data_IF_771337003502
#
_entry.id   IF_771337003502
#
_cell.length_a   1.000
_cell.length_b   1.000
_cell.length_c   1.000
_cell.angle_alpha   90.00
_cell.angle_beta   90.00
_cell.angle_gamma   90.00
#
_symmetry.space_group_name_H-M   'P 1'
#
loop_
_entity.id
_entity.type
_entity.pdbx_description
1 polymer ?
#
# COMPACT_ATOMS: atom_id res chain seq x y z
N UNK A 1 9.98 11.12 -2.82
CA UNK A 1 11.90 10.75 -3.68
C UNK A 1 12.66 11.40 -3.31
N UNK A 2 13.61 10.48 -2.30
CA UNK A 2 14.95 10.31 -1.56
C UNK A 2 15.75 11.08 -2.56
N UNK A 3 16.43 12.26 -2.42
CA UNK A 3 17.41 12.23 -3.00
C UNK A 3 18.74 12.25 -2.42
N UNK A 4 19.72 10.73 -2.81
CA UNK A 4 20.58 10.56 -2.17
C UNK A 4 21.92 11.40 -2.74
N UNK A 5 22.91 12.01 -2.29
CA UNK A 5 24.18 12.84 -2.83
C UNK A 5 25.19 12.42 -1.94
N UNK A 6 26.27 11.54 -2.84
CA UNK A 6 27.75 11.69 -2.23
C UNK A 6 28.45 13.15 -1.82
N UNK A 7 28.93 12.95 -0.90
CA UNK A 7 29.90 14.14 -0.78
C UNK A 7 31.15 13.31 -0.02
N UNK A 8 31.90 13.67 -0.82
CA UNK A 8 33.95 14.06 -0.19
C UNK A 8 34.23 14.56 0.90
N UNK A 9 35.00 14.15 1.68
CA UNK A 9 35.62 14.74 3.02
C UNK A 9 36.86 15.86 2.57
N UNK A 10 36.46 17.22 2.98
CA UNK A 10 37.38 18.39 2.23
C UNK A 10 38.76 18.34 1.78
N UNK A 11 38.70 18.73 0.49
CA UNK A 11 39.87 19.82 0.14
C UNK A 11 39.63 21.09 -1.04
N UNK A 12 40.17 22.51 -0.72
CA UNK A 12 39.14 22.90 -1.53
C UNK A 12 39.48 23.01 -3.24
N UNK A 13 38.58 22.99 -3.99
CA UNK A 13 38.16 24.08 -4.75
C UNK A 13 37.76 23.15 -6.22
N UNK A 14 36.71 24.23 -6.87
CA UNK A 14 35.30 24.17 -7.11
C UNK A 14 35.75 23.31 -8.64
N UNK A 15 34.29 23.06 -8.66
CA UNK A 15 34.21 22.52 -10.28
C UNK A 15 32.31 22.47 -9.84
N UNK A 16 31.55 23.37 -10.11
CA UNK A 16 30.23 22.57 -10.55
C UNK A 16 29.69 21.94 -12.03
N UNK A 17 29.61 20.90 -11.90
CA UNK A 17 28.65 20.57 -13.17
C UNK A 17 27.28 20.49 -12.93
N UNK A 18 26.39 21.40 -12.97
CA UNK A 18 25.29 21.06 -13.20
C UNK A 18 24.53 20.56 -14.56
N UNK A 19 23.75 18.97 -14.43
CA UNK A 19 23.42 18.33 -15.79
C UNK A 19 21.64 18.89 -15.49
N UNK A 20 20.82 19.66 -16.14
CA UNK A 20 19.61 19.66 -16.24
C UNK A 20 19.17 19.23 -17.18
N UNK A 21 18.15 17.66 -17.36
CA UNK A 21 17.46 17.40 -18.14
C UNK A 21 16.42 17.99 -18.27
N UNK A 22 15.42 18.47 -19.48
CA UNK A 22 14.67 19.29 -19.98
C UNK A 22 14.39 18.52 -20.71
N UNK A 23 13.07 18.02 -20.73
CA UNK A 23 12.80 17.04 -21.90
C UNK A 23 11.18 17.64 -21.95
N UNK A 24 11.87 18.69 -23.46
CA UNK A 24 10.20 19.58 -24.22
C UNK A 24 9.51 18.46 -25.19
N UNK A 25 8.22 17.86 -24.48
CA UNK A 25 7.80 17.59 -26.24
C UNK A 25 7.35 18.20 -26.66
N UNK A 26 7.34 19.06 -27.80
CA UNK A 26 7.06 19.67 -28.58
C UNK A 26 6.03 19.29 -29.61
N UNK A 27 4.75 19.33 -29.42
CA UNK A 27 3.53 18.41 -30.97
C UNK A 27 4.16 19.97 -32.70
N UNK A 28 4.24 18.94 -33.33
CA UNK A 28 4.48 19.36 -34.51
C UNK A 28 3.21 19.57 -35.39
N UNK A 29 2.55 20.91 -35.04
CA UNK A 29 1.22 20.40 -36.43
C UNK A 29 2.08 21.29 -37.99
N UNK A 30 1.17 20.62 -38.91
CA UNK A 30 1.94 20.37 -40.18
C UNK A 30 0.37 21.27 -40.65
N UNK A 31 1.58 22.32 -41.51
CA UNK A 31 0.90 23.28 -42.40
C UNK A 31 0.55 22.84 -44.00
N UNK A 32 -0.41 22.74 -44.44
CA UNK A 32 -0.54 22.44 -46.14
C UNK A 32 0.47 23.54 -47.49
N UNK A 33 1.01 23.07 -48.28
CA UNK A 33 1.51 23.99 -48.84
C UNK A 33 0.71 25.00 -50.11
N UNK A 34 1.20 26.04 -49.85
CA UNK A 34 1.33 27.09 -50.89
C UNK A 34 2.13 27.74 -51.99
N UNK A 35 1.74 27.51 -53.11
CA UNK A 35 2.13 28.49 -53.93
C UNK A 35 3.77 28.90 -54.28
N UNK A 36 4.21 28.06 -55.58
CA UNK A 36 5.73 28.79 -56.39
C UNK A 36 5.85 29.96 -56.45
N UNK A 37 7.04 30.22 -56.77
CA UNK A 37 8.02 31.16 -57.62
C UNK A 37 9.57 30.66 -57.94
N UNK A 38 9.80 30.95 -59.07
CA UNK A 38 11.57 29.91 -59.24
C UNK A 38 12.41 30.90 -59.08
N UNK A 39 13.33 30.48 -58.07
CA UNK A 39 14.33 31.20 -57.75
C UNK A 39 15.81 29.93 -57.70
N UNK A 40 16.40 30.10 -58.68
CA UNK A 40 17.95 29.94 -59.04
C UNK A 40 18.55 29.00 -57.95
N UNK A 41 18.94 27.41 -58.60
CA UNK A 41 19.60 26.52 -57.96
C UNK A 41 20.79 27.02 -57.41
N UNK A 42 20.99 26.93 -56.04
CA UNK A 42 21.95 26.33 -55.43
C UNK A 42 22.39 25.12 -55.48
N UNK A 43 23.92 24.88 -55.60
CA UNK A 43 24.02 23.57 -55.00
C UNK A 43 24.05 23.28 -53.74
N UNK A 44 22.92 21.83 -53.07
CA UNK A 44 22.62 21.72 -51.53
C UNK A 44 24.11 20.97 -51.92
N UNK A 45 24.81 21.68 -50.27
CA UNK A 45 25.82 20.54 -50.05
C UNK A 45 25.43 19.18 -49.30
N UNK A 46 25.46 17.97 -49.45
CA UNK A 46 25.05 16.80 -48.79
C UNK A 46 25.71 17.15 -47.67
N UNK A 47 24.97 17.37 -46.29
CA UNK A 47 25.57 17.10 -45.18
C UNK A 47 25.65 15.57 -44.92
N UNK A 48 27.22 15.07 -45.01
CA UNK A 48 27.23 13.49 -44.62
C UNK A 48 26.81 13.92 -43.54
N UNK A 49 25.93 12.77 -43.05
CA UNK A 49 25.81 12.08 -41.93
C UNK A 49 26.70 11.73 -40.87
N UNK A 50 26.92 12.45 -39.58
CA UNK A 50 27.97 12.46 -39.07
C UNK A 50 27.44 10.76 -38.22
N UNK A 51 28.52 10.19 -38.01
CA UNK A 51 28.60 8.69 -37.05
C UNK A 51 27.72 8.82 -36.18
N UNK A 52 26.73 8.59 -35.66
CA UNK A 52 26.23 8.39 -33.94
C UNK A 52 26.92 8.37 -33.42
N UNK A 53 27.23 8.89 -32.20
CA UNK A 53 28.47 8.39 -31.31
C UNK A 53 28.16 6.76 -30.82
N UNK A 54 28.90 5.96 -30.68
CA UNK A 54 29.17 4.23 -30.61
C UNK A 54 28.65 4.77 -28.96
N UNK A 55 27.68 4.10 -28.30
CA UNK A 55 28.09 4.31 -26.72
C UNK A 55 29.43 3.16 -26.76
N UNK A 56 29.54 4.10 -25.69
CA UNK A 56 31.09 3.38 -24.65
C UNK A 56 30.12 2.25 -23.95
N UNK A 57 30.46 1.27 -24.14
CA UNK A 57 30.40 0.35 -22.89
C UNK A 57 30.52 0.96 -21.47
N UNK A 58 29.67 1.08 -20.39
CA UNK A 58 29.74 1.48 -19.34
C UNK A 58 31.25 0.40 -18.70
N UNK A 59 32.33 1.30 -18.22
CA UNK A 59 33.84 0.87 -17.95
C UNK A 59 33.33 -0.03 -16.73
N UNK A 60 33.71 -0.85 -16.82
CA UNK A 60 34.23 -1.95 -14.98
C UNK A 60 34.61 -0.61 -14.12
N UNK A 61 33.67 -0.70 -13.10
CA UNK A 61 33.95 0.30 -12.13
C UNK A 61 34.60 -0.72 -10.79
N UNK A 62 36.11 -0.66 -10.25
CA UNK A 62 36.33 -1.14 -9.59
C UNK A 62 36.06 -1.06 -8.14
N UNK A 63 35.26 -1.63 -7.89
CA UNK A 63 34.52 -2.03 -6.23
C UNK A 63 35.60 -2.01 -5.56
N UNK A 64 36.43 -2.27 -5.43
CA UNK A 64 37.47 -2.05 -4.22
C UNK A 64 37.79 -0.11 -4.01
N UNK A 65 37.19 0.88 -4.81
CA UNK A 65 37.35 2.37 -4.71
C UNK A 65 36.10 2.47 -3.99
N UNK A 66 35.18 1.78 -3.78
CA UNK A 66 33.94 2.45 -2.84
C UNK A 66 33.83 1.21 -1.63
N UNK A 67 34.64 0.42 -0.99
CA UNK A 67 34.82 -0.38 -0.53
C UNK A 67 34.73 0.47 1.32
N UNK A 68 35.26 2.07 1.66
CA UNK A 68 35.05 2.84 2.32
C UNK A 68 33.96 3.58 2.44
N UNK A 69 32.93 3.38 1.58
CA UNK A 69 31.81 4.60 1.37
C UNK A 69 30.77 3.54 2.27
N UNK A 70 29.97 4.64 2.85
CA UNK A 70 28.66 4.25 4.11
C UNK A 70 27.82 5.40 3.10
N UNK A 71 26.26 4.79 2.72
CA UNK A 71 25.53 5.38 2.74
C UNK A 71 25.16 6.34 3.91
N UNK A 72 24.38 7.44 3.97
CA UNK A 72 24.23 8.29 4.84
C UNK A 72 22.88 9.59 4.71
N UNK A 73 21.80 8.97 5.53
CA UNK A 73 20.62 9.47 5.35
C UNK A 73 21.18 11.64 5.45
N UNK A 74 20.42 12.11 4.32
CA UNK A 74 20.92 13.58 4.05
C UNK A 74 19.78 14.23 4.35
N UNK A 75 18.25 13.75 4.56
CA UNK A 75 17.42 13.90 5.25
C UNK A 75 16.52 14.31 3.83
N UNK A 76 14.87 14.67 4.18
CA UNK A 76 14.51 15.58 5.01
C UNK A 76 14.55 14.00 6.46
N UNK A 77 14.81 14.54 7.62
CA UNK A 77 14.84 13.31 8.95
C UNK A 77 13.44 13.00 9.16
N UNK A 78 12.23 13.65 8.90
CA UNK A 78 10.77 13.18 9.13
C UNK A 78 10.00 13.88 7.54
N UNK A 79 9.28 12.36 7.61
CA UNK A 79 8.09 12.49 6.80
C UNK A 79 8.00 11.03 5.35
N UNK A 80 7.88 11.27 4.33
CA UNK A 80 7.12 9.83 3.42
C UNK A 80 5.54 9.76 3.85
N UNK A 81 5.19 9.06 3.36
CA UNK A 81 3.97 8.81 3.37
C UNK A 81 3.67 6.86 4.29
N UNK A 82 3.10 6.80 5.21
CA UNK A 82 2.58 5.58 5.86
C UNK A 82 1.20 5.33 5.57
N UNK A 83 0.77 4.25 5.87
CA UNK A 83 -0.63 3.65 5.88
C UNK A 83 -0.41 2.82 7.11
N UNK A 84 0.34 1.82 7.23
CA UNK A 84 0.23 0.89 8.59
C UNK A 84 0.66 1.70 9.67
N UNK A 85 0.14 1.70 10.62
CA UNK A 85 0.53 2.16 12.25
C UNK A 85 0.05 0.74 13.14
N UNK A 86 1.07 0.45 13.97
CA UNK A 86 0.29 -0.64 15.38
C UNK A 86 1.20 -0.30 16.43
N UNK A 87 0.23 -0.22 17.63
CA UNK A 87 0.81 0.10 18.93
C UNK A 87 0.78 -1.83 19.66
N UNK A 88 1.26 -1.45 20.36
CA UNK A 88 2.08 -2.67 21.35
C UNK A 88 1.08 -2.04 22.40
N UNK A 89 0.16 -3.34 23.03
CA UNK A 89 -0.07 -3.48 24.20
C UNK A 89 0.20 -3.40 25.31
N UNK A 90 0.23 -2.41 26.51
CA UNK A 90 1.08 -2.54 27.70
C UNK A 90 2.51 -1.75 27.22
N UNK A 91 2.71 -1.33 26.22
CA UNK A 91 3.62 -0.41 25.75
C UNK A 91 3.26 1.03 24.92
N UNK A 92 2.97 1.96 25.79
CA UNK A 92 2.52 3.21 25.06
C UNK A 92 4.02 3.92 24.46
N UNK A 93 4.81 3.60 24.55
CA UNK A 93 6.28 4.13 23.97
C UNK A 93 6.72 3.18 22.59
N UNK A 94 5.77 2.26 22.86
CA UNK A 94 6.34 1.26 21.47
C UNK A 94 5.59 1.29 20.70
N UNK A 95 5.88 1.05 19.41
CA UNK A 95 5.20 1.32 18.12
C UNK A 95 5.61 1.26 16.76
N UNK A 96 5.05 0.62 15.78
CA UNK A 96 5.78 0.21 14.42
C UNK A 96 4.72 1.16 13.31
N UNK A 97 5.66 1.72 12.20
CA UNK A 97 4.53 1.73 10.67
C UNK A 97 5.63 1.11 9.73
N UNK A 98 4.54 1.39 8.68
CA UNK A 98 4.55 0.56 7.27
C UNK A 98 5.26 1.90 6.59
N UNK A 99 5.63 1.75 5.98
CA UNK A 99 6.22 2.99 4.73
C UNK A 99 5.72 2.49 3.54
N UNK A 100 5.15 3.62 2.64
CA UNK A 100 4.44 2.73 1.38
C UNK A 100 5.63 2.62 0.59
N UNK A 101 6.69 3.49 1.07
CA UNK A 101 8.14 3.18 -0.24
C UNK A 101 9.24 3.50 0.65
N UNK A 102 9.32 2.72 2.33
CA UNK A 102 10.27 2.91 3.12
C UNK A 102 10.47 2.03 4.34
N UNK A 103 9.78 0.86 4.19
CA UNK A 103 10.10 -0.72 5.29
C UNK A 103 9.29 -0.19 6.25
N UNK A 104 9.30 -1.21 7.01
CA UNK A 104 8.76 -1.27 8.51
C UNK A 104 10.05 -0.36 9.29
N UNK A 105 8.99 0.38 10.55
CA UNK A 105 9.65 1.07 11.07
C UNK A 105 9.21 0.66 12.31
N UNK A 106 10.52 1.19 13.83
CA UNK A 106 10.08 0.99 15.02
C UNK A 106 10.52 2.09 15.54
N UNK A 107 9.69 2.33 17.04
CA UNK A 107 9.81 3.21 18.28
C UNK A 107 9.78 2.63 19.28
N UNK A 108 10.71 3.09 20.48
CA UNK A 108 10.49 2.73 21.43
C UNK A 108 10.60 3.57 22.70
N UNK A 109 10.56 5.29 22.08
CA UNK A 109 10.34 6.75 23.11
C UNK A 109 9.06 7.45 22.47
N UNK A 110 7.79 7.09 22.09
CA UNK A 110 7.22 7.74 21.66
C UNK A 110 7.12 8.48 20.47
N UNK A 111 8.02 7.93 19.73
CA UNK A 111 8.37 8.38 18.40
C UNK A 111 9.05 9.41 18.14
N UNK A 112 9.93 9.95 18.86
CA UNK A 112 10.98 10.22 19.11
C UNK A 112 12.06 10.06 18.23
N UNK A 113 12.71 8.96 18.03
CA UNK A 113 12.90 8.18 17.30
C UNK A 113 12.84 6.67 16.54
N UNK A 114 13.26 6.68 15.23
CA UNK A 114 12.58 5.57 14.44
C UNK A 114 13.92 4.68 14.24
N UNK A 115 13.66 3.64 14.44
CA UNK A 115 14.92 1.75 13.48
C UNK A 115 14.20 1.57 12.68
N UNK A 116 15.10 1.24 11.68
CA UNK A 116 14.70 0.75 10.42
C UNK A 116 14.48 -0.92 10.51
N UNK A 117 13.20 -1.44 10.16
CA UNK A 117 13.48 -2.58 10.45
C UNK A 117 13.75 -3.84 9.25
N UNK A 118 13.08 -3.22 8.06
CA UNK A 118 13.20 -3.48 7.08
C UNK A 118 13.91 -3.31 5.53
N UNK A 119 15.25 -3.27 6.20
CA UNK A 119 16.30 -2.48 4.75
C UNK A 119 16.84 -3.75 4.15
N UNK A 120 16.95 -4.68 4.69
CA UNK A 120 17.22 -5.94 3.88
C UNK A 120 16.56 -6.50 3.36
N UNK A 121 15.41 -6.43 3.40
CA UNK A 121 14.32 -7.09 2.38
C UNK A 121 14.26 -6.19 0.55
N UNK A 122 13.90 -7.00 -0.23
CA UNK A 122 13.91 -6.88 -1.39
C UNK A 122 12.38 -5.92 -2.01
N UNK A 123 11.92 -5.92 -0.70
CA UNK A 123 10.73 -4.60 -1.18
C UNK A 123 10.80 -3.62 0.26
N UNK A 124 10.20 -2.58 -0.03
CA UNK A 124 9.94 -1.10 0.62
C UNK A 124 8.10 -1.03 0.83
N UNK A 125 7.34 -1.17 0.31
CA UNK A 125 6.39 -1.07 0.12
C UNK A 125 5.59 -2.03 1.33
N UNK A 126 5.12 -1.31 2.02
CA UNK A 126 4.17 -1.48 3.07
C UNK A 126 2.92 -1.21 3.46
N UNK A 127 2.02 -2.45 3.36
CA UNK A 127 0.50 -1.79 3.46
C UNK A 127 -0.35 -2.20 4.50
N UNK A 128 0.43 -3.02 5.40
CA UNK A 128 0.10 -3.58 6.73
C UNK A 128 1.19 -3.98 7.78
N UNK A 129 0.42 -3.73 8.98
CA UNK A 129 1.54 -4.18 9.89
C UNK A 129 0.87 -4.69 11.03
N UNK A 130 1.05 -6.02 11.30
CA UNK A 130 0.35 -6.32 13.06
C UNK A 130 1.21 -6.95 13.93
N UNK A 131 1.38 -6.67 15.16
CA UNK A 131 1.84 -7.15 16.55
C UNK A 131 0.82 -8.29 16.70
N UNK A 132 1.52 -9.59 16.98
CA UNK A 132 0.71 -10.58 17.96
C UNK A 132 0.06 -10.45 19.19
N UNK A 133 -0.93 -10.16 19.93
CA UNK A 133 -1.10 -10.00 21.17
C UNK A 133 -0.72 -11.04 22.05
N UNK A 134 -0.50 -11.59 21.78
CA UNK A 134 -0.19 -13.38 22.71
C UNK A 134 1.71 -13.31 22.54
N UNK A 135 2.16 -12.67 21.96
CA UNK A 135 3.86 -12.24 21.83
C UNK A 135 4.27 -11.27 21.12
N UNK A 136 4.17 -10.32 21.74
CA UNK A 136 4.97 -9.35 20.80
C UNK A 136 6.33 -8.96 20.34
N UNK A 137 7.07 -10.21 20.30
CA UNK A 137 8.12 -10.54 19.54
C UNK A 137 7.92 -10.91 17.71
N UNK A 138 6.24 -11.51 17.56
CA UNK A 138 6.08 -12.11 16.47
C UNK A 138 5.18 -10.86 15.89
N UNK A 139 5.78 -10.66 14.76
CA UNK A 139 5.71 -9.47 13.88
C UNK A 139 5.27 -10.02 12.27
N UNK A 140 4.04 -9.51 11.88
CA UNK A 140 3.25 -9.57 10.49
C UNK A 140 3.69 -8.45 9.62
N UNK A 141 3.71 -8.40 8.59
CA UNK A 141 4.08 -7.05 7.66
C UNK A 141 3.43 -7.54 5.99
N UNK A 142 2.33 -6.62 5.92
CA UNK A 142 2.09 -7.18 4.43
C UNK A 142 2.27 -6.26 3.47
N UNK A 143 3.00 -6.95 2.28
CA UNK A 143 3.58 -5.63 1.72
C UNK A 143 2.70 -5.28 0.06
N UNK A 144 3.16 -4.08 -0.01
CA UNK A 144 2.60 -3.19 -1.52
C UNK A 144 1.17 -2.79 -0.42
N UNK A 145 1.44 -1.56 -0.57
CA UNK A 145 0.20 -0.43 0.05
C UNK A 145 -1.06 -0.55 -1.22
N UNK A 146 -2.42 -0.68 -0.45
CA UNK A 146 -3.57 -0.49 -0.53
C UNK A 146 -4.29 0.45 -0.74
N UNK A 147 -3.20 1.70 -1.07
CA UNK A 147 -3.81 2.92 -0.81
C UNK A 147 -3.68 3.35 -2.81
N UNK A 148 -4.13 3.04 -4.16
CA UNK A 148 -3.96 2.94 -4.84
C UNK A 148 -3.58 3.62 -6.00
N UNK A 149 -3.02 4.52 -5.69
CA UNK A 149 -2.49 5.84 -6.47
C UNK A 149 -1.78 5.81 -7.68
N UNK A 150 -1.71 6.54 -8.48
CA UNK A 150 -1.09 5.86 -9.92
C UNK A 150 0.61 6.12 -9.66
N UNK A 151 1.10 6.55 -8.61
CA UNK A 151 2.67 5.77 -8.44
C UNK A 151 3.00 4.82 -7.74
N UNK A 152 1.78 3.96 -7.21
CA UNK A 152 1.30 2.96 -6.17
C UNK A 152 2.48 1.84 -6.81
N UNK A 153 3.02 1.32 -5.70
CA UNK A 153 4.37 0.48 -5.73
C UNK A 153 3.95 -1.12 -5.14
N UNK A 154 3.92 -2.27 -5.80
CA UNK A 154 3.47 -3.66 -5.26
C UNK A 154 4.26 -4.22 -4.25
N UNK A 155 3.60 -4.91 -3.65
CA UNK A 155 4.33 -6.20 -2.61
C UNK A 155 4.83 -6.99 -3.22
N UNK A 156 5.05 -7.88 -2.48
CA UNK A 156 6.13 -9.27 -2.64
C UNK A 156 5.24 -10.31 -1.46
N UNK A 157 3.97 -10.41 -1.04
CA UNK A 157 3.49 -11.24 0.02
C UNK A 157 3.61 -10.99 1.95
N UNK A 158 3.36 -11.56 2.05
CA UNK A 158 3.63 -11.32 3.96
C UNK A 158 4.62 -11.72 4.37
N UNK A 159 5.36 -11.17 5.38
CA UNK A 159 6.92 -11.56 5.73
C UNK A 159 6.55 -11.62 7.42
N UNK A 160 7.17 -12.48 8.06
CA UNK A 160 6.89 -12.66 9.34
C UNK A 160 8.22 -12.37 10.29
N UNK A 161 8.20 -11.77 11.42
CA UNK A 161 9.27 -11.88 12.33
C UNK A 161 9.03 -12.52 13.69
N UNK A 162 9.69 -12.65 14.50
CA UNK A 162 9.66 -14.03 15.16
C UNK A 162 10.42 -13.25 16.59
N UNK A 163 11.84 -11.89 16.51
CA UNK A 163 12.27 -11.36 17.26
C UNK A 163 12.23 -10.01 16.63
N UNK A 164 10.97 -9.58 17.10
CA UNK A 164 10.59 -7.86 17.07
C UNK A 164 11.09 -7.30 15.76
N UNK A 165 10.86 -8.22 14.65
CA UNK A 165 11.36 -7.21 13.35
C UNK A 165 13.19 -7.01 12.99
N UNK A 166 13.39 -8.06 13.99
CA UNK A 166 14.99 -7.78 13.30
C UNK A 166 15.76 -8.64 12.38
N UNK A 167 15.28 -9.87 12.18
CA UNK A 167 14.63 -10.83 10.88
C UNK A 167 13.41 -10.79 10.49
N UNK A 168 13.72 -10.93 9.14
CA UNK A 168 12.12 -11.39 8.44
C UNK A 168 12.27 -12.66 7.22
N UNK A 169 10.72 -13.48 7.32
CA UNK A 169 10.87 -14.25 6.33
C UNK A 169 9.58 -14.34 5.70
N UNK A 170 9.99 -14.27 4.59
CA UNK A 170 8.72 -14.10 3.40
C UNK A 170 8.22 -15.68 3.29
N UNK A 171 6.58 -15.29 4.13
CA UNK A 171 5.83 -16.67 4.24
C UNK A 171 4.56 -16.66 3.31
N UNK A 172 4.95 -16.33 2.12
CA UNK A 172 3.99 -16.70 0.83
C UNK A 172 2.92 -15.23 0.96
N UNK A 173 1.50 -15.70 0.03
CA UNK A 173 0.81 -14.83 -0.65
C UNK A 173 1.53 -14.01 -1.60
N UNK A 174 2.88 -14.33 -2.57
CA UNK A 174 4.02 -13.80 -3.18
C UNK A 174 3.18 -12.97 -4.42
N UNK A 175 2.25 -13.19 -4.83
CA UNK A 175 1.43 -12.10 -5.94
C UNK A 175 0.05 -11.50 -5.55
N UNK A 176 -0.24 -11.59 -4.52
CA UNK A 176 -1.12 -10.78 -4.08
C UNK A 176 -0.58 -9.08 -4.04
N UNK A 177 0.35 -8.63 -3.92
CA UNK A 177 0.84 -7.54 -5.02
C UNK A 177 0.21 -6.36 -3.88
N UNK A 178 -0.67 -6.35 -3.46
CA UNK A 178 -1.00 -5.44 -2.05
C UNK A 178 -2.37 -5.65 -1.32
N UNK A 179 -1.65 -5.63 -0.18
CA UNK A 179 -2.20 -5.95 1.45
C UNK A 179 -2.64 -4.75 2.13
N UNK A 180 -4.00 -4.75 1.73
CA UNK A 180 -4.65 -3.59 2.93
C UNK A 180 -4.87 -3.35 4.17
N UNK A 181 -4.87 -4.90 5.11
CA UNK A 181 -4.46 -5.18 6.03
C UNK A 181 -4.26 -6.21 6.81
N UNK A 182 -4.16 -6.42 7.72
CA UNK A 182 -3.70 -8.40 8.57
C UNK A 182 -4.15 -7.99 9.47
N UNK A 183 -4.23 -9.26 10.48
CA UNK A 183 -4.75 -9.18 11.42
C UNK A 183 -4.53 -10.42 12.18
N UNK A 184 -3.73 -10.46 13.66
CA UNK A 184 -3.35 -11.68 14.17
C UNK A 184 -4.61 -11.76 15.42
N UNK A 185 -5.09 -13.04 15.95
CA UNK A 185 -5.30 -13.13 16.90
C UNK A 185 -4.97 -13.34 18.29
N UNK A 186 -5.79 -12.41 19.02
CA UNK A 186 -4.80 -12.00 20.31
C UNK A 186 -4.85 -12.97 20.75
N UNK A 187 -5.08 -14.71 21.01
CA UNK A 187 -5.34 -15.80 21.83
C UNK A 187 -3.83 -16.60 20.92
N UNK A 188 -3.77 -16.33 20.09
CA UNK A 188 -2.62 -17.46 19.09
C UNK A 188 -2.02 -16.72 17.93
N UNK A 189 -0.59 -16.33 17.66
CA UNK A 189 0.16 -15.83 16.79
C UNK A 189 0.04 -16.31 15.42
N UNK A 190 -0.11 -17.79 15.54
CA UNK A 190 -0.13 -18.52 14.43
C UNK A 190 -1.21 -18.07 13.70
N UNK A 191 -2.54 -17.43 14.45
CA UNK A 191 -3.43 -17.44 13.08
C UNK A 191 -3.81 -16.05 12.81
N UNK A 192 -3.47 -15.80 11.60
CA UNK A 192 -3.59 -14.84 11.31
C UNK A 192 -4.53 -14.66 10.01
N UNK A 193 -5.24 -13.61 9.53
CA UNK A 193 -6.19 -13.09 8.53
C UNK A 193 -5.35 -11.69 7.79
N UNK A 194 -5.60 -12.14 6.55
CA UNK A 194 -4.92 -11.15 5.59
C UNK A 194 -6.04 -10.82 4.51
N UNK A 195 -6.19 -9.13 4.32
CA UNK A 195 -7.19 -8.31 3.38
C UNK A 195 -6.16 -7.85 2.35
N UNK A 196 -5.89 -9.04 1.35
CA UNK A 196 -5.50 -9.02 -0.29
C UNK A 196 -6.38 -8.21 -1.22
N UNK A 197 -5.81 -6.97 -1.58
CA UNK A 197 -6.79 -6.26 -2.23
C UNK A 197 -6.31 -6.82 -3.94
N UNK A 198 -5.28 -7.17 -4.06
CA UNK A 198 -4.59 -7.90 -5.43
C UNK A 198 -4.12 -6.66 -6.38
N UNK A 199 -3.94 -7.02 -7.30
CA UNK A 199 -3.33 -6.29 -8.59
C UNK A 199 -3.71 -5.02 -8.80
N UNK A 200 -3.32 -3.91 -8.32
CA UNK A 200 -3.99 -2.73 -8.50
C UNK A 200 -4.01 -2.05 -10.25
N UNK A 201 -3.68 -2.56 -10.93
CA UNK A 201 -4.35 -2.74 -12.24
C UNK A 201 -4.68 -3.60 -13.23
N UNK A 202 -5.15 -4.86 -12.71
CA UNK A 202 -5.26 -5.42 -13.43
C UNK A 202 -6.15 -6.55 -12.57
N UNK A 203 -6.62 -7.76 -13.09
CA UNK A 203 -6.96 -8.92 -13.09
C UNK A 203 -6.09 -10.00 -11.81
N UNK A 204 -6.42 -10.08 -11.04
CA UNK A 204 -5.44 -11.19 -10.16
C UNK A 204 -6.45 -12.11 -9.34
N UNK A 205 -6.01 -13.48 -9.19
CA UNK A 205 -6.95 -14.94 -8.61
C UNK A 205 -6.49 -14.54 -6.75
N UNK A 206 -5.24 -13.88 -7.05
CA UNK A 206 -5.08 -13.71 -5.05
C UNK A 206 -5.79 -12.36 -4.73
N UNK A 207 -7.03 -12.51 -4.86
CA UNK A 207 -7.99 -11.37 -4.47
C UNK A 207 -8.76 -12.25 -3.64
N UNK A 208 -8.51 -10.72 -2.14
CA UNK A 208 -9.67 -11.29 -1.04
C UNK A 208 -8.93 -11.92 0.22
N UNK A 209 -9.80 -12.55 1.45
CA UNK A 209 -9.32 -12.55 2.64
C UNK A 209 -8.51 -14.04 2.58
N UNK A 210 -7.46 -14.21 2.64
CA UNK A 210 -6.70 -15.40 3.10
C UNK A 210 -6.54 -15.39 4.91
N UNK A 211 -6.50 -16.54 5.36
CA UNK A 211 -6.30 -17.10 6.63
C UNK A 211 -5.29 -18.67 7.10
N UNK A 212 -4.32 -18.19 7.71
CA UNK A 212 -3.36 -19.13 8.56
C UNK A 212 -3.83 -19.54 9.67
N UNK A 213 -3.48 -20.73 10.20
CA UNK A 213 -3.43 -21.23 11.77
C UNK A 213 -2.18 -22.01 11.89
N UNK A 214 -1.10 -21.63 11.12
CA UNK A 214 -0.12 -22.56 11.34
C UNK A 214 1.13 -21.76 11.12
N UNK A 215 0.88 -20.46 11.25
CA UNK A 215 1.71 -18.90 11.20
C UNK A 215 2.40 -18.72 9.83
N UNK A 216 1.56 -19.10 8.92
CA UNK A 216 2.14 -19.04 7.61
C UNK A 216 2.71 -19.86 6.73
N UNK A 217 2.63 -21.23 7.26
CA UNK A 217 3.21 -22.19 6.52
C UNK A 217 2.57 -22.91 5.25
N UNK A 218 1.10 -22.08 5.33
CA UNK A 218 -0.58 -22.39 4.67
C UNK A 218 -1.37 -21.78 4.82
N UNK A 219 -1.82 -21.39 3.36
CA UNK A 219 -2.75 -19.98 3.73
C UNK A 219 -3.82 -20.61 2.86
N UNK A 220 -5.23 -20.18 3.18
CA UNK A 220 -6.76 -20.79 2.95
C UNK A 220 -7.31 -19.85 2.18
N UNK A 221 -7.64 -19.35 1.54
CA UNK A 221 -8.65 -18.19 0.61
C UNK A 221 -10.26 -18.51 1.63
N UNK A 222 -10.57 -17.42 1.87
CA UNK A 222 -11.46 -17.69 2.86
C UNK A 222 -12.76 -17.22 2.58
N UNK A 223 -12.21 -15.82 2.08
CA UNK A 223 -13.45 -15.23 1.21
C UNK A 223 -13.17 -14.34 -0.21
N UNK A 224 -14.18 -14.25 -0.74
CA UNK A 224 -13.53 -14.04 -2.18
C UNK A 224 -14.91 -13.90 -3.28
N UNK A 225 -14.59 -13.27 -4.26
CA UNK A 225 -15.96 -13.32 -5.44
C UNK A 225 -15.63 -13.12 -6.65
N UNK A 226 -14.18 -12.25 -7.43
CA UNK A 226 -13.89 -12.83 -8.78
C UNK A 226 -12.62 -12.33 -8.87
N UNK A 227 -11.68 -12.09 -9.85
CA UNK A 227 -10.37 -11.56 -10.14
C UNK A 227 -10.43 -10.15 -9.85
N UNK A 228 -11.36 -9.74 -9.80
CA UNK A 228 -11.63 -7.69 -9.54
C UNK A 228 -11.97 -7.57 -8.15
N UNK A 229 -12.29 -8.47 -6.89
CA UNK A 229 -12.72 -7.75 -5.64
C UNK A 229 -11.62 -8.44 -4.60
N UNK A 230 -10.78 -7.56 -4.33
CA UNK A 230 -10.26 -7.75 -3.11
C UNK A 230 -10.29 -7.25 -1.55
N UNK A 231 -9.66 -8.32 -0.65
CA UNK A 231 -10.30 -7.69 0.41
C UNK A 231 -9.21 -6.28 0.79
N UNK A 232 -10.18 -5.26 1.55
CA UNK A 232 -9.81 -3.83 1.67
C UNK A 232 -9.33 -3.62 3.30
N UNK A 233 -9.98 -4.13 4.04
CA UNK A 233 -10.41 -4.36 5.51
C UNK A 233 -10.91 -5.52 5.99
N UNK A 234 -10.03 -5.41 7.74
CA UNK A 234 -10.43 -6.52 8.56
C UNK A 234 -10.09 -6.21 9.69
N UNK A 235 -11.07 -6.74 10.29
CA UNK A 235 -10.64 -6.69 12.27
C UNK A 235 -11.10 -7.78 12.90
N UNK A 236 -10.98 -7.82 14.57
CA UNK A 236 -11.32 -9.01 15.40
C UNK A 236 -12.51 -7.92 16.33
N UNK A 237 -13.83 -8.27 17.03
CA UNK A 237 -13.75 -8.12 17.54
C UNK A 237 -12.79 -7.97 19.08
N UNK A 238 -12.47 -7.19 19.76
CA UNK A 238 -11.23 -6.92 20.80
C UNK A 238 -12.13 -7.60 21.32
N UNK A 239 -13.16 -8.43 22.23
CA UNK A 239 -13.36 -9.41 23.43
C UNK A 239 -13.61 -10.88 22.87
N UNK A 240 -14.18 -10.61 21.88
CA UNK A 240 -14.47 -12.15 21.20
C UNK A 240 -13.43 -12.34 19.66
N UNK A 241 -12.89 -12.74 19.34
CA UNK A 241 -11.75 -13.34 17.85
C UNK A 241 -12.52 -14.16 17.18
N UNK A 242 -13.58 -14.67 17.57
CA UNK A 242 -14.56 -15.66 16.97
C UNK A 242 -15.22 -14.76 15.57
N UNK A 243 -15.86 -13.59 16.35
CA UNK A 243 -16.57 -12.19 15.74
C UNK A 243 -15.65 -11.39 15.02
N UNK A 244 -15.32 -11.74 13.54
CA UNK A 244 -14.26 -10.90 12.35
C UNK A 244 -15.43 -10.53 11.15
N UNK A 245 -14.93 -8.98 10.85
CA UNK A 245 -15.57 -8.12 10.14
C UNK A 245 -14.58 -7.83 9.23
N UNK A 246 -15.38 -7.92 7.35
CA UNK A 246 -14.45 -8.09 6.64
C UNK A 246 -15.03 -7.04 5.84
N UNK A 247 -14.41 -6.18 4.51
CA UNK A 247 -14.75 -5.81 3.81
C UNK A 247 -14.23 -6.01 2.81
N UNK A 248 -14.75 -6.70 1.01
CA UNK A 248 -14.33 -6.86 0.58
C UNK A 248 -14.62 -4.81 -0.96
N UNK A 249 -13.40 -5.04 -1.58
CA UNK A 249 -13.34 -4.09 -2.59
C UNK A 249 -12.94 -4.00 -4.18
N UNK A 250 -13.83 -3.67 -4.92
CA UNK A 250 -13.57 -3.81 -6.13
C UNK A 250 -13.62 -2.90 -6.91
N UNK A 251 -11.83 -2.94 -6.80
CA UNK A 251 -11.36 -1.42 -7.50
C UNK A 251 -10.18 -1.67 -8.50
N UNK A 252 -9.99 -1.15 -9.40
CA UNK A 252 -8.88 -0.97 -10.50
C UNK A 252 -9.01 0.56 -10.69
N UNK A 253 -7.19 0.36 -10.66
CA UNK A 253 -6.39 1.19 -11.29
C UNK A 253 -6.14 1.73 -12.76
N UNK A 254 -6.34 2.66 -13.72
CA UNK A 254 -5.67 2.27 -15.09
C UNK A 254 -5.26 3.86 -14.99
N UNK A 255 -4.12 4.22 -16.25
CA UNK A 255 -3.06 5.34 -16.43
C UNK A 255 -4.20 6.52 -16.42
N UNK A 256 -5.26 6.73 -16.69
CA UNK A 256 -6.30 8.00 -17.31
C UNK A 256 -7.23 8.16 -16.40
N UNK A 257 -8.15 6.49 -15.44
CA UNK A 257 -8.88 5.90 -14.98
C UNK A 257 -8.72 5.35 -13.53
N UNK A 258 -9.70 5.88 -12.56
CA UNK A 258 -9.77 4.97 -11.50
C UNK A 258 -11.16 4.52 -11.19
N UNK A 259 -11.51 3.24 -11.03
CA UNK A 259 -12.85 2.39 -10.96
C UNK A 259 -13.13 2.06 -9.23
N UNK A 260 -13.43 2.98 -8.55
CA UNK A 260 -14.05 2.65 -7.16
C UNK A 260 -15.28 2.07 -6.75
N UNK A 261 -15.18 0.66 -6.41
CA UNK A 261 -16.84 0.14 -6.13
C UNK A 261 -17.35 -0.74 -7.33
N UNK A 262 -17.96 -1.21 -7.13
CA UNK A 262 -18.81 -2.57 -8.08
C UNK A 262 -19.93 -3.47 -7.15
N UNK A 263 -20.53 -4.65 -7.86
CA UNK A 263 -21.33 -5.30 -6.80
C UNK A 263 -20.20 -6.22 -6.48
N UNK A 264 -19.07 -6.40 -6.57
CA UNK A 264 -18.18 -7.56 -5.46
C UNK A 264 -17.98 -6.50 -4.49
N UNK A 265 -18.01 -5.36 -4.10
CA UNK A 265 -17.81 -4.94 -2.80
C UNK A 265 -18.84 -5.19 -1.93
N UNK A 266 -18.79 -4.80 -0.63
CA UNK A 266 -19.69 -5.65 0.36
C UNK A 266 -18.87 -5.32 1.81
N UNK A 267 -20.03 -5.78 2.76
CA UNK A 267 -19.05 -5.93 3.78
C UNK A 267 -19.46 -7.06 4.24
N UNK A 268 -18.44 -8.39 5.03
CA UNK A 268 -18.96 -9.32 5.75
C UNK A 268 -18.39 -9.44 7.18
N UNK A 269 -19.55 -10.58 7.65
CA UNK A 269 -19.56 -10.89 8.98
C UNK A 269 -19.19 -12.08 9.15
N UNK A 270 -18.45 -12.24 10.16
CA UNK A 270 -17.72 -14.21 10.56
C UNK A 270 -17.84 -14.16 12.24
N UNK A 271 -18.78 -15.50 12.64
CA UNK A 271 -18.50 -15.72 13.68
C UNK A 271 -17.75 -17.47 14.22
N UNK A 272 -16.54 -17.47 14.04
CA UNK A 272 -16.06 -18.09 13.45
C UNK A 272 -14.55 -18.34 13.09
N UNK A 273 -14.32 -17.09 13.64
CA UNK A 273 -12.68 -16.52 13.41
C UNK A 273 -12.29 -16.27 12.25
N UNK A 274 -13.16 -15.74 11.13
CA UNK A 274 -12.94 -16.09 9.92
C UNK A 274 -12.94 -17.27 8.74
N UNK A 275 -13.43 -18.16 9.64
CA UNK A 275 -13.61 -19.14 8.78
C UNK A 275 -14.60 -19.25 7.38
N UNK A 276 -15.53 -18.72 7.76
CA UNK A 276 -16.97 -18.39 6.95
C UNK A 276 -17.43 -17.34 7.25
N UNK A 277 -18.08 -17.08 6.03
CA UNK A 277 -18.59 -15.63 6.02
C UNK A 277 -20.10 -15.23 5.80
N UNK A 278 -20.72 -14.19 6.30
CA UNK A 278 -22.11 -14.21 6.05
C UNK A 278 -21.84 -12.37 5.62
N UNK A 279 -22.54 -12.30 4.24
CA UNK A 279 -22.66 -10.77 3.28
C UNK A 279 -23.75 -10.01 4.30
N UNK A 280 -23.19 -9.13 4.54
CA UNK A 280 -24.39 -7.89 5.31
C UNK A 280 -25.18 -6.76 4.14
N UNK A 281 -26.18 -6.61 4.38
CA UNK A 281 -26.84 -6.05 3.03
C UNK A 281 -28.51 -5.35 3.81
N UNK A 282 -28.52 -4.66 3.61
CA UNK A 282 -30.32 -4.15 3.99
C UNK A 282 -29.96 -3.55 5.51
N UNK A 283 -30.83 -3.18 6.39
CA UNK A 283 -30.78 -3.07 7.65
C UNK A 283 -29.96 -1.70 7.97
N UNK A 284 -30.32 -0.81 7.08
CA UNK A 284 -29.62 0.63 7.30
C UNK A 284 -28.70 1.35 6.71
N UNK A 285 -27.77 -0.27 5.77
CA UNK A 285 -26.89 -0.20 5.09
C UNK A 285 -27.44 0.52 3.62
N UNK A 286 -26.47 1.24 2.86
CA UNK A 286 -26.32 1.99 1.55
C UNK A 286 -26.82 0.69 0.59
N UNK A 287 -27.94 0.89 -0.15
CA UNK A 287 -28.31 0.17 -1.29
C UNK A 287 -27.64 0.91 -2.47
N UNK A 288 -27.38 -0.28 -3.80
CA UNK A 288 -26.58 -0.30 -4.94
C UNK A 288 -25.17 -0.20 -4.89
N UNK A 289 -24.35 0.41 -5.80
CA UNK A 289 -23.28 0.03 -5.58
C UNK A 289 -21.88 0.85 -4.71
N UNK A 290 -21.32 -0.43 -4.11
CA UNK A 290 -20.60 -0.01 -2.75
C UNK A 290 -18.82 0.42 -3.19
N UNK A 291 -18.53 1.17 -2.64
CA UNK A 291 -17.05 1.63 -3.08
C UNK A 291 -16.29 0.88 -1.67
N UNK A 292 -15.14 1.07 -1.02
CA UNK A 292 -14.40 1.20 0.06
C UNK A 292 -15.08 1.70 1.21
N UNK A 293 -14.58 0.31 1.80
CA UNK A 293 -15.56 -0.02 3.43
C UNK A 293 -14.38 0.44 4.02
N UNK A 294 -13.88 1.02 5.71
CA UNK A 294 -13.28 1.21 6.76
C UNK A 294 -14.46 0.73 7.65
N UNK A 295 -13.57 -0.06 8.74
CA UNK A 295 -14.44 -0.68 9.82
C UNK A 295 -13.71 -0.69 11.05
N UNK A 296 -14.32 -0.40 12.10
CA UNK A 296 -13.89 -0.62 13.64
C UNK A 296 -14.89 -1.11 14.22
N UNK A 297 -14.45 -1.48 15.57
CA UNK A 297 -15.29 -2.30 16.42
C UNK A 297 -14.80 -1.86 17.62
N UNK A 298 -15.44 -1.46 18.48
CA UNK A 298 -15.52 -0.49 19.83
C UNK A 298 -14.91 -1.15 21.00
N UNK A 299 -13.81 -1.17 21.22
CA UNK A 299 -12.50 -1.44 22.48
C UNK A 299 -13.60 -1.53 23.91
N UNK A 300 -14.29 -0.59 23.77
CA UNK A 300 -15.43 -0.27 24.97
C UNK A 300 -16.37 -1.12 25.33
N UNK A 301 -16.94 -1.43 23.64
CA UNK A 301 -18.48 -2.42 23.67
C UNK A 301 -18.69 -3.00 22.32
N UNK A 302 -18.37 -3.90 22.64
CA UNK A 302 -18.63 -4.90 21.11
C UNK A 302 -19.64 -5.06 20.56
N UNK A 303 -20.65 -4.68 21.00
CA UNK A 303 -22.55 -4.32 20.16
C UNK A 303 -21.95 -3.05 19.36
N UNK A 304 -21.45 -2.16 19.33
CA UNK A 304 -20.31 -0.86 18.36
C UNK A 304 -19.64 -0.90 17.38
N UNK A 305 -19.91 -1.03 16.26
CA UNK A 305 -19.18 -1.17 15.83
C UNK A 305 -19.60 0.06 14.21
N UNK A 306 -18.37 0.31 13.62
CA UNK A 306 -18.70 1.63 12.87
C UNK A 306 -18.10 1.00 11.59
N UNK A 307 -18.81 1.80 10.05
CA UNK A 307 -18.05 1.46 9.36
C UNK A 307 -18.60 2.83 8.23
N UNK A 308 -17.32 3.19 7.45
CA UNK A 308 -17.52 4.25 6.64
C UNK A 308 -17.32 3.55 5.40
N UNK A 309 -18.41 4.05 4.31
CA UNK A 309 -18.57 3.45 3.48
C UNK A 309 -18.52 4.43 2.39
N UNK A 310 -17.71 3.73 1.22
CA UNK A 310 -18.25 4.60 -0.32
C UNK A 310 -19.26 4.27 -0.76
N UNK A 311 -20.13 5.07 -1.29
CA UNK A 311 -21.78 4.88 -2.08
C UNK A 311 -22.34 5.95 -2.16
N UNK A 312 -23.25 6.10 -3.18
CA UNK A 312 -24.04 7.09 -3.12
C UNK A 312 -25.02 7.67 -2.26
N UNK A 313 -25.28 6.99 -1.24
CA UNK A 313 -26.09 7.31 0.07
C UNK A 313 -24.76 6.97 1.46
N UNK A 314 -23.52 6.97 0.76
CA UNK A 314 -22.40 6.38 1.58
C UNK A 314 -21.78 7.81 2.93
N UNK A 315 -21.97 7.37 3.88
CA UNK A 315 -21.74 7.59 5.31
C UNK A 315 -20.41 7.00 6.14
N UNK A 316 -20.78 7.86 7.07
CA UNK A 316 -20.24 7.19 8.43
C UNK A 316 -21.41 6.34 9.29
N UNK A 317 -21.54 4.74 9.08
CA UNK A 317 -22.09 4.24 9.62
C UNK A 317 -22.10 3.43 11.16
N UNK A 318 -23.24 3.62 11.50
CA UNK A 318 -22.88 2.93 13.08
C UNK A 318 -23.67 1.75 13.75
N UNK A 319 -23.41 0.23 13.97
CA UNK A 319 -24.67 -0.12 14.52
C UNK A 319 -24.12 -0.31 15.90
N UNK A 320 -25.21 -0.63 16.92
CA UNK A 320 -25.47 -1.15 18.43
C UNK A 320 -25.67 -1.91 18.67
N UNK A 321 -25.68 -3.08 17.80
CA UNK A 321 -26.25 -4.85 17.73
C UNK A 321 -25.01 -5.61 16.90
N UNK A 322 -24.12 -5.43 17.08
CA UNK A 322 -23.15 -6.43 16.75
C UNK A 322 -23.33 -6.88 15.35
N UNK A 323 -23.15 -5.58 14.29
CA UNK A 323 -23.40 -5.25 12.71
C UNK A 323 -24.36 -5.75 12.52
N UNK A 324 -25.57 -6.09 12.76
CA UNK A 324 -27.02 -6.58 12.42
C UNK A 324 -27.87 -5.74 11.84
N UNK A 325 -28.22 -4.27 12.60
CA UNK A 325 -28.90 -2.82 11.65
C UNK A 325 -27.55 -1.77 11.90
N UNK A 326 -27.83 -1.18 11.21
CA UNK A 326 -27.01 0.10 10.74
C UNK A 326 -27.42 1.28 11.00
N UNK A 327 -27.30 2.56 11.16
CA UNK A 327 -27.63 3.88 11.20
C UNK A 327 -26.47 4.70 11.09
N UNK A 328 -26.87 5.57 9.74
CA UNK A 328 -25.99 6.58 9.17
C UNK A 328 -25.91 8.03 10.17
N UNK A 329 -24.86 7.86 10.75
CA UNK A 329 -24.60 9.17 11.77
C UNK A 329 -23.78 10.12 11.37
N UNK A 330 -23.00 10.07 9.74
CA UNK A 330 -22.76 11.60 9.58
C UNK A 330 -22.49 11.03 7.98
N UNK A 331 -22.92 12.14 7.26
CA UNK A 331 -23.32 11.99 5.68
C UNK A 331 -22.64 12.96 5.05
N UNK A 332 -21.59 13.85 6.26
CA UNK A 332 -20.64 15.20 5.32
C UNK A 332 -19.88 14.36 4.21
N UNK A 333 -20.05 14.97 3.29
CA UNK A 333 -19.15 14.57 2.31
C UNK A 333 -17.69 15.02 2.18
N UNK A 334 -16.90 15.85 3.38
CA UNK A 334 -15.89 16.07 3.58
C UNK A 334 -15.26 14.82 3.88
N UNK A 335 -15.57 13.93 4.72
CA UNK A 335 -15.47 12.87 5.30
C UNK A 335 -14.97 11.71 4.24
N UNK A 336 -15.88 11.96 2.94
CA UNK A 336 -15.71 10.75 2.36
C UNK A 336 -15.24 11.39 0.60
N UNK A 337 -14.44 13.05 0.85
CA UNK A 337 -13.69 13.04 -0.60
C UNK A 337 -12.69 12.06 -0.49
N UNK A 338 -12.49 11.67 -1.95
CA UNK A 338 -11.22 10.70 -2.39
C UNK A 338 -11.55 9.25 -1.38
N UNK A 339 -12.87 8.50 -1.61
CA UNK A 339 -13.15 7.75 0.04
C UNK A 339 -12.35 6.28 -0.32
N UNK A 340 -11.65 6.30 -1.74
CA UNK A 340 -10.24 4.93 -1.60
C UNK A 340 -9.29 5.40 -0.87
N UNK A 341 -8.97 6.61 -0.04
CA UNK A 341 -7.88 6.65 0.32
C UNK A 341 -8.05 7.13 1.64
N UNK A 342 -9.37 7.90 1.92
CA UNK A 342 -9.82 8.44 3.47
C UNK A 342 -10.77 7.57 4.35
N UNK A 343 -11.40 6.61 3.65
CA UNK A 343 -12.59 5.27 4.18
C UNK A 343 -11.24 4.72 4.81
N UNK A 344 -10.99 5.04 6.26
CA UNK A 344 -10.72 4.27 7.57
C UNK A 344 -11.43 5.11 8.86
N UNK A 345 -11.94 3.84 9.67
CA UNK A 345 -12.38 4.44 10.91
C UNK A 345 -11.73 3.57 12.01
#
# INVERSE_FOLDING_TARGET
MIKCTLRFPAAPELILAAFTFVCSHAFAVNPTPRGGGPGVGSPTPTLAASPSPTAVPPGTVDEKLFKGMQWRQIGPFRGGRALAIEGVPGEPDTYYFGAVAGGVWKTIDGGANWIPLFDKQPISSIGAVAVAPSDHNVIYAGTGEAAIRGDTTYGTGVFKSIDAGKTWENIGLKDTRQIGALIVDPRNENVVLVAALGHAFGPNQERGIFRTSDGGKTWTKVLSKDENTGGIDIVFDPHNPNIVFASLWQARRQPWFFSSGGPGSGLYRSEDNGVTWKHLEGNGLPGGILGKIGIAVSGADSNRVYAIIEAKEGGLYRSDDAGQHWTRVNDDGRFRQRAWYFSKV
#
